data_IF_977744682672
#
_entry.id   IF_977744682672
#
_cell.length_a   1.000
_cell.length_b   1.000
_cell.length_c   1.000
_cell.angle_alpha   90.00
_cell.angle_beta   90.00
_cell.angle_gamma   90.00
#
_symmetry.space_group_name_H-M   'P 1'
#
loop_
_entity.id
_entity.type
_entity.pdbx_description
1 polymer ?
#
# COMPACT_ATOMS: atom_id res chain seq x y z
N UNK A 1 -12.41 -1.73 -17.63
CA UNK A 1 -11.22 -1.49 -16.90
C UNK A 1 -10.54 -0.18 -16.68
N UNK A 2 -11.58 1.05 -16.70
CA UNK A 2 -11.36 2.36 -17.16
C UNK A 2 -10.19 3.30 -16.39
N UNK A 3 -10.36 3.07 -15.31
CA UNK A 3 -9.57 4.18 -14.39
C UNK A 3 -8.41 3.15 -13.23
N UNK A 4 -7.00 2.99 -13.33
CA UNK A 4 -5.83 2.68 -13.04
C UNK A 4 -5.53 3.47 -11.87
N UNK A 5 -5.34 2.89 -10.41
CA UNK A 5 -5.04 3.51 -9.61
C UNK A 5 -3.47 4.24 -9.53
N UNK A 6 -3.59 5.44 -9.32
CA UNK A 6 -2.35 6.19 -9.20
C UNK A 6 -0.97 5.98 -8.94
N UNK A 7 0.10 6.05 -9.71
CA UNK A 7 1.81 5.87 -9.23
C UNK A 7 2.00 6.74 -7.88
N UNK A 8 2.47 6.23 -7.05
CA UNK A 8 3.03 6.61 -5.86
C UNK A 8 4.62 6.49 -5.61
N UNK A 9 5.02 7.55 -5.22
CA UNK A 9 6.86 6.95 -5.12
C UNK A 9 7.05 5.95 -6.25
N UNK A 10 6.75 6.44 -7.64
CA UNK A 10 7.14 5.49 -8.64
C UNK A 10 7.05 3.84 -8.42
N UNK A 11 5.94 3.37 -7.71
CA UNK A 11 4.84 2.39 -7.44
C UNK A 11 3.30 2.86 -7.40
N UNK A 12 3.21 1.20 -8.37
CA UNK A 12 1.58 1.41 -7.99
C UNK A 12 0.94 0.79 -6.95
N UNK A 13 0.15 1.56 -6.23
CA UNK A 13 -1.34 0.73 -5.82
C UNK A 13 -2.09 -0.19 -5.96
N UNK A 14 -1.77 -1.48 -5.12
CA UNK A 14 -2.38 -2.61 -5.72
C UNK A 14 -3.56 -2.91 -4.45
N UNK A 15 -4.89 -2.80 -5.09
CA UNK A 15 -6.01 -2.91 -4.11
C UNK A 15 -5.85 -4.44 -4.28
N UNK A 16 -5.98 -4.97 -3.67
CA UNK A 16 -6.32 -6.85 -3.67
C UNK A 16 -7.66 -7.25 -3.34
N UNK A 17 -8.53 -6.92 -2.47
CA UNK A 17 -9.55 -7.33 -2.06
C UNK A 17 -10.68 -6.57 -1.20
N UNK A 18 -11.76 -6.30 -1.41
CA UNK A 18 -12.67 -5.57 -0.67
C UNK A 18 -13.79 -6.46 0.31
N UNK A 19 -14.19 -6.12 1.03
CA UNK A 19 -15.50 -6.60 1.76
C UNK A 19 -16.03 -5.45 2.61
N UNK A 20 -17.32 -5.59 3.22
CA UNK A 20 -17.96 -5.13 3.25
C UNK A 20 -18.01 -5.66 5.19
N UNK A 21 -17.63 -4.39 5.49
CA UNK A 21 -16.91 -3.88 7.24
C UNK A 21 -17.96 -3.45 7.85
N UNK A 22 -19.60 -2.85 6.94
CA UNK A 22 -20.28 -2.95 8.24
C UNK A 22 -21.84 -2.39 7.07
N UNK A 23 -23.16 -2.05 7.51
CA UNK A 23 -24.33 -2.15 6.78
C UNK A 23 -24.82 -0.61 7.18
N UNK A 24 -24.77 -0.17 8.20
CA UNK A 24 -25.36 1.03 7.94
C UNK A 24 -24.55 2.21 8.82
N UNK A 25 -23.66 2.97 8.31
CA UNK A 25 -23.36 3.61 6.68
C UNK A 25 -23.08 1.73 6.25
N UNK A 26 -23.21 1.33 4.78
CA UNK A 26 -22.75 0.71 4.58
C UNK A 26 -21.15 1.04 4.22
N UNK A 27 -20.18 0.23 4.46
CA UNK A 27 -18.60 0.13 4.59
C UNK A 27 -17.92 -1.01 3.41
N UNK A 28 -17.44 -0.64 3.19
CA UNK A 28 -16.16 -0.83 2.11
C UNK A 28 -15.20 -1.24 2.20
N UNK A 29 -14.36 -1.94 3.16
CA UNK A 29 -12.96 -2.02 2.84
C UNK A 29 -12.01 -2.67 2.12
N UNK A 30 -11.29 -2.38 1.76
CA UNK A 30 -10.45 -2.73 0.89
C UNK A 30 -8.76 -2.76 1.05
N UNK A 31 -8.60 -3.96 0.92
CA UNK A 31 -6.95 -4.18 1.63
C UNK A 31 -6.17 -4.01 -0.03
N UNK A 32 -4.75 -4.03 0.40
CA UNK A 32 -3.32 -4.01 -0.74
C UNK A 32 -2.37 -3.28 -0.25
N UNK A 33 -1.95 -2.98 -0.94
CA UNK A 33 -0.09 -2.51 -0.85
C UNK A 33 -0.50 -1.11 -0.86
N UNK A 34 -0.11 -0.38 -0.49
CA UNK A 34 0.69 1.21 -0.40
C UNK A 34 -0.95 1.59 -0.47
N UNK A 35 -1.75 1.33 0.45
CA UNK A 35 -3.50 2.10 0.23
C UNK A 35 -3.84 2.72 1.10
N UNK A 36 -2.46 3.44 2.14
CA UNK A 36 -2.11 4.56 2.89
C UNK A 36 -2.11 5.69 1.70
N UNK A 37 -1.84 5.55 0.63
CA UNK A 37 -1.10 6.71 -0.23
C UNK A 37 -2.16 6.72 -1.00
N UNK A 38 -3.38 6.06 -0.77
CA UNK A 38 -4.18 6.18 -2.37
C UNK A 38 -4.87 7.94 -2.22
N UNK A 39 -5.37 8.46 -3.12
CA UNK A 39 -5.73 10.24 -2.72
C UNK A 39 -7.13 10.33 -2.82
N UNK A 40 -7.50 11.15 -2.45
CA UNK A 40 -8.97 11.32 -1.97
C UNK A 40 -9.71 11.45 -3.27
N UNK A 41 -8.88 11.69 -4.11
CA UNK A 41 -10.26 11.64 -5.88
C UNK A 41 -10.20 10.18 -6.33
N UNK A 42 -9.19 9.27 -6.29
CA UNK A 42 -9.57 8.13 -6.30
C UNK A 42 -10.41 6.94 -5.67
N UNK A 43 -10.23 7.78 -4.65
CA UNK A 43 -11.31 7.12 -3.30
C UNK A 43 -12.46 7.35 -3.52
N UNK A 44 -13.18 8.25 -4.13
CA UNK A 44 -14.01 9.47 -4.43
C UNK A 44 -14.58 8.52 -6.14
N UNK A 45 -13.69 8.55 -6.76
CA UNK A 45 -13.98 7.47 -7.68
C UNK A 45 -14.42 5.97 -7.65
N UNK A 46 -13.75 5.50 -6.67
CA UNK A 46 -14.24 3.98 -5.99
C UNK A 46 -15.60 3.83 -5.35
N UNK A 47 -16.09 5.11 -4.45
CA UNK A 47 -17.32 5.22 -3.82
C UNK A 47 -18.07 5.27 -4.24
N UNK A 48 -18.12 6.25 -5.56
CA UNK A 48 -19.19 6.45 -6.60
C UNK A 48 -19.20 5.40 -7.66
N UNK A 49 -18.01 4.59 -7.98
CA UNK A 49 -18.45 2.90 -8.85
C UNK A 49 -19.28 2.23 -7.96
N UNK A 50 -18.87 2.12 -6.26
CA UNK A 50 -19.79 1.10 -6.02
C UNK A 50 -20.86 1.80 -5.64
N UNK A 51 -21.17 3.18 -5.35
CA UNK A 51 -23.29 3.12 -5.18
C UNK A 51 -23.59 3.16 -6.84
N UNK A 52 -22.95 3.22 -7.56
CA UNK A 52 -23.50 3.03 -8.81
C UNK A 52 -23.70 1.02 -9.11
N UNK A 53 -22.85 0.50 -8.88
CA UNK A 53 -22.98 -1.08 -9.52
C UNK A 53 -23.73 -1.71 -8.16
N UNK A 54 -23.65 -1.13 -7.05
CA UNK A 54 -24.61 -1.80 -6.20
C UNK A 54 -25.92 -1.03 -5.74
N UNK A 55 -26.28 -0.12 -6.46
CA UNK A 55 -27.44 0.68 -6.97
C UNK A 55 -27.77 1.02 -5.39
N UNK A 56 -26.79 1.47 -4.11
CA UNK A 56 -27.14 2.33 -2.94
C UNK A 56 -27.68 3.93 -3.21
N UNK A 57 -29.29 3.64 -2.60
CA UNK A 57 -29.63 4.96 -2.76
C UNK A 57 -29.94 5.63 -1.00
N UNK A 58 -29.58 6.34 -1.20
CA UNK A 58 -29.83 7.12 0.29
C UNK A 58 -29.19 7.14 1.31
N UNK A 59 -28.19 6.51 1.25
CA UNK A 59 -27.25 5.90 2.34
C UNK A 59 -25.39 6.51 1.45
N UNK A 60 -24.38 7.65 1.85
CA UNK A 60 -23.33 7.31 1.83
C UNK A 60 -22.21 6.05 2.05
N UNK A 61 -22.03 5.71 0.81
CA UNK A 61 -20.72 4.69 0.87
C UNK A 61 -19.45 4.94 1.30
N UNK A 62 -18.81 4.20 2.76
CA UNK A 62 -17.72 4.71 3.44
C UNK A 62 -16.57 3.67 2.76
N UNK A 63 -15.77 3.93 2.12
CA UNK A 63 -15.02 3.24 1.66
C UNK A 63 -13.15 3.50 2.72
N UNK A 64 -12.87 2.50 3.20
CA UNK A 64 -11.68 1.97 4.19
C UNK A 64 -10.62 1.31 3.53
N UNK A 65 -9.66 1.73 3.75
CA UNK A 65 -8.07 1.06 3.28
C UNK A 65 -7.41 0.48 4.04
N UNK A 66 -7.03 -0.23 4.10
CA UNK A 66 -6.70 -1.31 5.16
C UNK A 66 -5.00 -2.21 4.56
N UNK A 67 -4.01 -1.56 5.18
CA UNK A 67 -2.60 -2.01 4.29
C UNK A 67 -2.32 -3.17 5.43
N UNK A 68 -2.12 -4.53 4.44
CA UNK A 68 -1.26 -5.25 5.74
C UNK A 68 0.03 -4.74 6.75
N UNK A 69 -0.10 -5.08 7.88
CA UNK A 69 1.14 -4.93 8.51
C UNK A 69 2.21 -5.75 8.30
N UNK A 70 3.55 -4.99 7.65
CA UNK A 70 4.93 -5.97 8.04
C UNK A 70 5.80 -6.70 8.88
N UNK A 71 5.34 -7.71 9.26
CA UNK A 71 5.63 -8.28 10.41
C UNK A 71 7.52 -7.92 10.71
N UNK A 72 8.03 -7.74 9.46
CA UNK A 72 9.96 -7.54 9.60
C UNK A 72 10.32 -5.92 9.92
N UNK A 73 8.96 -5.15 10.12
CA UNK A 73 9.05 -3.48 10.24
C UNK A 73 10.05 -3.55 11.87
N UNK A 74 10.80 -2.58 11.71
CA UNK A 74 11.75 -2.23 12.54
C UNK A 74 12.37 -3.66 13.12
N UNK A 75 12.91 -4.75 12.10
CA UNK A 75 14.17 -5.41 12.43
C UNK A 75 15.02 -5.08 11.70
N UNK A 76 16.02 -4.40 12.71
CA UNK A 76 17.63 -4.15 12.19
C UNK A 76 18.22 -5.70 11.88
N UNK A 77 18.18 -5.44 10.30
CA UNK A 77 19.23 -6.77 9.98
C UNK A 77 20.91 -7.15 10.30
N UNK A 78 20.64 -7.75 11.01
CA UNK A 78 22.75 -8.03 11.59
C UNK A 78 23.24 -8.83 10.44
N UNK A 79 23.81 -7.84 10.12
CA UNK A 79 24.76 -8.57 8.67
C UNK A 79 25.65 -9.98 9.09
N UNK A 80 25.05 -10.78 8.67
CA UNK A 80 25.87 -12.04 9.20
C UNK A 80 27.57 -11.88 8.87
N UNK A 81 28.48 -12.59 9.55
CA UNK A 81 29.97 -12.20 9.51
C UNK A 81 30.62 -11.90 7.92
N UNK A 82 30.14 -12.86 7.14
CA UNK A 82 30.46 -13.07 6.18
C UNK A 82 30.07 -11.82 4.92
N UNK A 83 29.11 -11.03 5.29
CA UNK A 83 28.41 -9.84 5.08
C UNK A 83 29.92 -8.57 5.53
N UNK A 84 29.35 -8.79 7.05
CA UNK A 84 30.50 -7.89 7.45
C UNK A 84 31.90 -7.60 7.26
N UNK A 85 32.33 -8.95 6.60
CA UNK A 85 33.87 -9.57 6.20
C UNK A 85 34.07 -8.80 4.86
N UNK A 86 32.61 -8.98 3.41
CA UNK A 86 32.73 -8.61 2.27
C UNK A 86 32.97 -6.94 2.54
N UNK A 87 31.87 -6.36 2.97
CA UNK A 87 32.06 -4.74 3.23
C UNK A 87 33.27 -4.24 3.85
N UNK A 88 34.10 -4.94 5.19
CA UNK A 88 34.92 -4.47 5.18
C UNK A 88 36.30 -4.58 3.95
N UNK A 89 35.84 -5.22 3.04
CA UNK A 89 37.13 -5.36 2.22
C UNK A 89 37.00 -4.63 1.36
N UNK A 90 35.54 -4.62 0.72
CA UNK A 90 35.16 -3.28 -0.61
C UNK A 90 35.62 -1.82 0.20
N UNK A 91 35.23 -1.68 1.89
CA UNK A 91 35.25 -0.50 2.44
C UNK A 91 37.11 -0.08 2.45
N UNK A 92 38.06 -0.79 2.05
CA UNK A 92 39.96 -0.67 1.87
C UNK A 92 39.94 -0.82 0.91
N UNK A 93 39.42 -0.92 -0.26
CA UNK A 93 39.81 -0.58 -1.65
C UNK A 93 39.30 1.09 -2.14
N UNK A 94 37.98 1.04 -1.71
CA UNK A 94 37.70 2.67 -1.98
C UNK A 94 38.32 3.60 -1.16
N UNK A 95 38.87 3.29 0.09
CA UNK A 95 39.36 4.63 0.58
C UNK A 95 40.73 4.68 0.29
N UNK A 96 41.26 3.19 -0.39
CA UNK A 96 42.83 3.28 -0.69
C UNK A 96 42.91 4.28 -2.39
N UNK A 97 41.55 4.02 -3.05
CA UNK A 97 41.61 4.74 -4.44
C UNK A 97 40.67 6.05 -4.53
N UNK A 98 40.61 6.62 -3.09
CA UNK A 98 40.96 7.74 -2.59
C UNK A 98 41.84 9.04 -2.08
#
# INVERSE_FOLDING_TARGET
>A
ADHQPPLVRGRRIKLRYAHQGGMNPPRIIIHGNQTKDVPEAYRRYLENIYRKVLNITGSPVKIEFKSGENPFAGRKNKLTERQMQRKRRLMKFVKQKK
#
